data_IF_119179852921
#
_entry.id   IF_119179852921
#
_cell.length_a   1.000
_cell.length_b   1.000
_cell.length_c   1.000
_cell.angle_alpha   90.00
_cell.angle_beta   90.00
_cell.angle_gamma   90.00
#
_symmetry.space_group_name_H-M   'P 1'
#
loop_
_entity.id
_entity.type
_entity.pdbx_description
1 polymer ?
#
# COMPACT_ATOMS: atom_id res chain seq x y z
N UNK A 1 -46.60 -32.80 -46.02
CA UNK A 1 -45.20 -31.73 -46.37
C UNK A 1 -44.69 -30.78 -45.42
N UNK A 2 -43.77 -30.37 -44.54
CA UNK A 2 -43.48 -29.77 -43.75
C UNK A 2 -43.09 -28.13 -44.27
N UNK A 3 -43.94 -27.26 -43.62
CA UNK A 3 -43.16 -25.77 -43.97
C UNK A 3 -42.25 -25.70 -42.91
N UNK A 4 -40.76 -25.41 -43.05
CA UNK A 4 -39.82 -25.25 -41.95
C UNK A 4 -39.96 -23.76 -41.94
N UNK A 5 -40.28 -23.08 -40.96
CA UNK A 5 -39.70 -21.42 -40.83
C UNK A 5 -38.87 -21.46 -39.96
N UNK A 6 -37.85 -20.74 -40.11
CA UNK A 6 -37.01 -20.56 -39.54
C UNK A 6 -36.89 -19.40 -38.69
N UNK A 7 -36.43 -19.69 -36.68
CA UNK A 7 -36.59 -18.52 -36.83
C UNK A 7 -34.94 -17.82 -36.27
N UNK A 8 -34.27 -16.83 -37.16
CA UNK A 8 -33.44 -15.78 -36.09
C UNK A 8 -33.77 -15.39 -35.33
N UNK A 9 -32.97 -16.09 -34.56
CA UNK A 9 -32.35 -15.32 -32.90
C UNK A 9 -31.97 -14.32 -33.28
N UNK A 10 -32.05 -12.97 -33.21
CA UNK A 10 -31.79 -11.92 -33.40
C UNK A 10 -31.25 -11.72 -31.82
N UNK A 11 -30.01 -12.47 -31.58
CA UNK A 11 -29.42 -11.60 -30.00
C UNK A 11 -28.98 -10.78 -30.20
N UNK A 12 -30.10 -9.70 -29.49
CA UNK A 12 -28.72 -8.04 -29.07
C UNK A 12 -28.56 -8.12 -28.28
N UNK A 13 -26.87 -8.28 -28.47
CA UNK A 13 -26.08 -7.94 -27.18
C UNK A 13 -26.16 -6.39 -26.58
N UNK A 14 -26.62 -6.27 -26.04
CA UNK A 14 -26.87 -5.03 -25.69
C UNK A 14 -25.72 -4.60 -25.19
N UNK A 15 -24.32 -4.15 -25.48
CA UNK A 15 -23.53 -3.81 -24.68
C UNK A 15 -23.62 -2.38 -24.74
N UNK A 16 -24.17 -2.53 -23.35
CA UNK A 16 -24.29 -1.15 -22.69
C UNK A 16 -23.08 -1.14 -21.47
N UNK A 17 -22.01 -0.28 -22.72
CA UNK A 17 -20.59 0.23 -21.92
C UNK A 17 -21.60 1.79 -21.08
N UNK A 18 -21.78 1.34 -20.05
CA UNK A 18 -21.39 2.83 -19.39
C UNK A 18 -20.02 3.19 -19.23
N UNK A 19 -19.83 4.21 -19.82
CA UNK A 19 -18.87 4.63 -19.87
C UNK A 19 -19.06 5.72 -18.00
N UNK A 20 -18.64 5.36 -17.22
CA UNK A 20 -18.64 5.89 -16.06
C UNK A 20 -18.35 7.48 -16.17
N UNK A 21 -19.57 7.96 -16.01
CA UNK A 21 -19.08 10.03 -16.18
C UNK A 21 -18.15 10.23 -15.15
N UNK A 22 -16.83 10.97 -15.52
CA UNK A 22 -15.61 11.02 -14.89
C UNK A 22 -16.25 11.77 -13.59
N UNK A 23 -15.29 11.15 -12.62
CA UNK A 23 -15.84 11.01 -10.75
C UNK A 23 -15.36 12.71 -10.75
N UNK A 24 -16.36 13.53 -10.81
CA UNK A 24 -15.74 15.04 -10.34
C UNK A 24 -14.93 15.17 -8.63
N UNK A 25 -13.87 15.11 -8.45
CA UNK A 25 -13.12 15.27 -7.30
C UNK A 25 -12.61 16.58 -6.39
N UNK A 26 -13.52 16.89 -5.46
CA UNK A 26 -13.19 18.33 -5.14
C UNK A 26 -12.17 18.46 -4.16
N UNK A 27 -10.61 19.08 -3.61
CA UNK A 27 -10.61 19.83 -2.67
C UNK A 27 -10.50 20.38 -1.90
N UNK A 28 -10.62 20.05 -0.42
CA UNK A 28 -10.95 20.62 1.03
C UNK A 28 -10.48 20.93 1.47
N UNK A 29 -9.97 22.26 2.41
CA UNK A 29 -9.12 22.62 3.85
C UNK A 29 -10.15 22.09 5.29
N UNK A 30 -9.50 21.40 5.92
CA UNK A 30 -10.09 21.20 6.54
C UNK A 30 -9.20 21.52 8.12
N UNK A 31 -9.70 22.06 9.02
CA UNK A 31 -8.61 22.32 10.20
C UNK A 31 -7.93 21.36 10.74
N UNK A 32 -6.92 21.53 11.66
CA UNK A 32 -6.39 20.60 12.40
C UNK A 32 -6.78 19.58 13.56
N UNK A 33 -7.40 20.72 13.70
CA UNK A 33 -8.39 20.77 15.22
C UNK A 33 -9.42 19.99 15.01
N UNK A 34 -9.92 19.45 13.70
CA UNK A 34 -11.52 18.91 13.88
C UNK A 34 -11.91 17.83 14.29
N UNK A 35 -12.36 17.97 14.96
CA UNK A 35 -12.93 16.63 16.30
C UNK A 35 -13.19 15.62 15.72
N UNK A 36 -13.59 15.28 14.34
CA UNK A 36 -14.47 14.21 13.45
C UNK A 36 -13.35 13.88 12.49
N UNK A 37 -11.99 14.16 13.12
CA UNK A 37 -10.82 13.67 11.80
C UNK A 37 -10.68 12.59 11.63
N UNK A 38 -11.21 11.61 12.63
CA UNK A 38 -10.87 10.42 12.19
C UNK A 38 -12.47 9.49 11.29
N UNK A 39 -13.11 10.12 11.81
CA UNK A 39 -14.37 9.95 11.27
C UNK A 39 -14.33 10.57 8.98
N UNK A 40 -13.74 11.58 9.25
CA UNK A 40 -13.23 12.08 7.92
C UNK A 40 -12.37 11.11 7.27
N UNK A 41 -11.37 10.62 7.68
CA UNK A 41 -10.07 9.60 7.33
C UNK A 41 -10.61 8.06 7.15
N UNK A 42 -11.99 7.50 7.76
CA UNK A 42 -12.43 6.50 7.48
C UNK A 42 -13.32 6.53 5.66
N UNK A 43 -13.64 7.81 5.41
CA UNK A 43 -14.67 7.64 4.46
C UNK A 43 -13.77 8.75 3.04
N UNK A 44 -12.93 9.46 3.28
CA UNK A 44 -12.31 10.60 2.50
C UNK A 44 -10.56 10.80 2.95
N UNK A 45 -9.84 10.81 1.65
CA UNK A 45 -8.40 11.08 1.65
C UNK A 45 -7.92 11.92 2.48
N UNK A 46 -7.24 12.17 3.46
CA UNK A 46 -6.31 13.09 3.65
C UNK A 46 -5.27 13.26 3.10
N UNK A 47 -4.95 13.91 2.17
CA UNK A 47 -3.84 14.28 1.43
C UNK A 47 -2.33 14.67 2.00
N UNK A 48 -2.85 15.63 2.52
CA UNK A 48 -1.51 16.36 3.41
C UNK A 48 -1.50 17.75 4.53
N UNK A 49 -1.00 17.78 4.99
CA UNK A 49 -0.80 18.95 6.14
C UNK A 49 -0.79 20.37 4.93
N UNK A 50 -1.89 21.39 5.17
CA UNK A 50 -1.42 22.66 4.65
C UNK A 50 -1.28 23.86 5.32
N UNK A 51 -1.47 24.79 4.80
CA UNK A 51 -0.84 25.79 6.16
C UNK A 51 -0.09 25.91 7.33
N UNK A 52 1.30 25.93 6.48
CA UNK A 52 2.29 26.08 7.98
C UNK A 52 1.53 24.56 9.14
N UNK A 53 1.13 23.25 8.12
CA UNK A 53 0.83 22.60 9.36
C UNK A 53 -0.74 22.84 10.52
N UNK A 54 -1.27 23.85 10.20
CA UNK A 54 -2.26 24.24 10.58
C UNK A 54 -3.63 23.32 9.71
N UNK A 55 -3.63 23.08 9.17
CA UNK A 55 -5.03 22.49 7.96
C UNK A 55 -4.34 20.91 7.52
N UNK A 56 -5.36 20.48 7.11
CA UNK A 56 -5.31 19.27 6.27
C UNK A 56 -5.93 19.43 4.93
N UNK A 57 -5.45 18.93 3.62
CA UNK A 57 -6.25 18.75 2.41
C UNK A 57 -7.02 17.20 2.24
N UNK A 58 -7.81 17.93 2.34
CA UNK A 58 -9.00 16.11 1.98
C UNK A 58 -9.69 16.21 0.76
N UNK A 59 -9.46 15.04 -0.30
CA UNK A 59 -10.47 14.84 -1.04
C UNK A 59 -11.70 14.01 -1.41
N UNK A 60 -12.13 14.93 -1.91
CA UNK A 60 -14.36 14.45 -1.73
C UNK A 60 -14.62 14.00 -3.00
N UNK A 61 -14.94 13.24 -3.34
CA UNK A 61 -15.85 12.65 -4.82
C UNK A 61 -17.03 13.67 -4.63
N UNK A 62 -17.41 14.04 -5.70
CA UNK A 62 -18.80 15.12 -5.82
C UNK A 62 -20.02 14.65 -5.24
N UNK A 63 -20.27 12.83 -5.40
CA UNK A 63 -21.01 12.46 -4.88
C UNK A 63 -21.15 11.97 -3.06
N UNK A 64 -20.40 12.58 -2.74
CA UNK A 64 -20.58 12.32 -1.01
C UNK A 64 -19.95 13.56 -0.66
N UNK A 65 -19.94 14.29 -0.82
CA UNK A 65 -19.65 16.47 -0.63
C UNK A 65 -20.99 16.43 0.56
N UNK A 66 -22.06 15.83 0.33
CA UNK A 66 -22.80 16.83 0.83
C UNK A 66 -22.75 15.89 2.34
N UNK A 67 -22.11 14.47 2.39
CA UNK A 67 -22.06 13.76 3.47
C UNK A 67 -20.69 14.34 4.11
N UNK A 68 -19.51 14.41 3.16
CA UNK A 68 -18.42 15.06 3.82
C UNK A 68 -18.54 16.86 4.48
N UNK A 69 -20.05 17.39 4.34
CA UNK A 69 -19.76 19.01 4.78
C UNK A 69 -21.01 18.61 5.58
N UNK A 70 -21.73 17.43 5.48
CA UNK A 70 -22.65 17.55 6.78
C UNK A 70 -21.48 16.88 8.04
N UNK A 71 -20.62 15.95 8.02
CA UNK A 71 -19.42 15.90 8.76
C UNK A 71 -18.42 16.34 9.24
N UNK A 72 -18.08 17.38 8.12
CA UNK A 72 -17.14 18.24 8.84
C UNK A 72 -17.63 19.87 8.22
N UNK A 73 -19.00 20.25 8.81
CA UNK A 73 -19.54 21.68 7.93
C UNK A 73 -18.75 23.05 7.86
N UNK A 74 -17.41 23.17 8.64
CA UNK A 74 -15.89 23.88 8.83
C UNK A 74 -14.73 24.23 7.82
N UNK A 75 -15.07 22.80 6.66
CA UNK A 75 -14.16 22.62 5.70
C UNK A 75 -14.52 23.94 4.57
N UNK A 76 -13.36 24.22 4.08
CA UNK A 76 -13.13 25.42 3.26
C UNK A 76 -13.20 25.01 1.67
N UNK A 77 -13.64 24.84 1.15
CA UNK A 77 -13.32 24.53 -1.15
C UNK A 77 -11.87 25.32 -1.03
N UNK A 78 -11.02 24.17 -2.12
CA UNK A 78 -9.79 24.56 -2.30
C UNK A 78 -9.95 24.46 -3.98
N UNK A 79 -10.27 23.35 -4.45
CA UNK A 79 -10.31 22.99 -5.83
C UNK A 79 -11.56 22.52 -6.11
N UNK A 80 -11.92 22.79 -6.91
CA UNK A 80 -13.38 22.72 -7.88
C UNK A 80 -13.34 21.32 -8.66
N UNK A 81 -12.44 21.00 -9.38
CA UNK A 81 -11.99 19.36 -10.05
C UNK A 81 -10.61 18.92 -9.52
N UNK A 82 -9.96 18.50 -9.32
CA UNK A 82 -8.67 17.96 -9.04
C UNK A 82 -8.54 17.46 -9.89
N UNK A 83 -9.80 16.50 -10.61
CA UNK A 83 -9.54 15.56 -11.86
C UNK A 83 -9.04 16.11 -13.54
N UNK A 84 -10.06 17.35 -13.50
CA UNK A 84 -9.11 18.30 -14.44
C UNK A 84 -7.58 18.78 -14.41
N UNK A 85 -7.20 19.03 -13.06
CA UNK A 85 -5.82 19.37 -12.67
C UNK A 85 -4.67 18.04 -12.75
N UNK A 86 -5.49 16.35 -12.57
CA UNK A 86 -4.67 15.35 -12.65
C UNK A 86 -4.97 15.09 -14.20
N UNK A 87 -5.85 15.67 -14.79
CA UNK A 87 -6.20 14.64 -16.51
C UNK A 87 -4.53 15.91 -17.17
N UNK A 88 -4.47 17.36 -16.92
CA UNK A 88 -3.11 18.34 -17.48
C UNK A 88 -2.37 17.58 -17.21
N UNK A 89 -1.73 17.26 -15.87
CA UNK A 89 -0.85 16.04 -15.27
C UNK A 89 -0.55 14.95 -16.28
N UNK A 90 -1.50 14.06 -16.20
CA UNK A 90 -1.41 12.61 -17.03
C UNK A 90 -1.71 12.71 -18.35
N UNK A 91 -2.15 13.79 -19.41
CA UNK A 91 -2.03 13.99 -20.93
C UNK A 91 -1.12 14.68 -20.95
N UNK A 92 0.15 15.02 -20.18
CA UNK A 92 1.35 15.25 -21.03
C UNK A 92 2.29 14.02 -20.25
N UNK A 93 1.57 13.09 -19.60
CA UNK A 93 2.06 11.94 -19.00
C UNK A 93 2.24 10.82 -19.66
N UNK A 94 1.75 10.91 -21.01
CA UNK A 94 1.86 8.93 -21.18
C UNK A 94 3.23 8.04 -21.43
N UNK A 95 3.92 9.57 -21.92
CA UNK A 95 5.53 8.80 -21.89
C UNK A 95 6.26 8.34 -20.54
N UNK A 96 5.77 9.43 -19.52
CA UNK A 96 6.49 9.25 -18.50
C UNK A 96 5.46 8.30 -17.19
N UNK A 97 4.54 7.75 -17.57
CA UNK A 97 3.35 6.54 -16.66
C UNK A 97 3.88 5.30 -17.41
N UNK A 98 4.10 4.98 -18.93
CA UNK A 98 4.62 3.84 -19.66
C UNK A 98 5.95 3.79 -18.79
N UNK A 99 6.84 4.11 -18.01
CA UNK A 99 7.52 3.99 -17.42
C UNK A 99 7.60 3.25 -16.00
N UNK A 100 6.29 3.32 -15.34
CA UNK A 100 6.14 2.78 -14.50
C UNK A 100 5.31 1.14 -14.43
N UNK A 101 5.77 0.18 -13.99
CA UNK A 101 5.13 -1.26 -14.09
C UNK A 101 3.73 -1.26 -13.91
N UNK A 102 3.35 -1.89 -14.84
CA UNK A 102 1.83 -2.31 -15.18
C UNK A 102 1.60 -3.84 -14.19
N UNK A 103 0.93 -4.06 -14.10
CA UNK A 103 0.18 -5.31 -13.07
C UNK A 103 0.71 -6.35 -13.84
N UNK A 104 0.45 -6.96 -15.27
CA UNK A 104 1.13 -7.60 -15.77
C UNK A 104 2.61 -7.57 -16.34
N UNK A 105 3.05 -6.76 -15.79
CA UNK A 105 4.60 -6.13 -16.08
C UNK A 105 5.35 -6.49 -14.73
N UNK A 106 4.52 -6.16 -13.37
CA UNK A 106 5.14 -6.79 -12.40
C UNK A 106 5.24 -8.17 -12.13
N UNK A 107 3.52 -8.94 -12.51
CA UNK A 107 3.83 -10.30 -12.25
C UNK A 107 4.77 -11.15 -13.20
N UNK A 108 5.04 -10.26 -14.46
CA UNK A 108 6.25 -11.06 -15.45
C UNK A 108 7.88 -10.75 -14.72
N UNK A 109 7.89 -9.87 -13.78
CA UNK A 109 9.01 -9.52 -13.60
C UNK A 109 9.80 -10.61 -12.41
N UNK A 110 7.98 -10.94 -10.98
CA UNK A 110 8.51 -12.08 -10.45
C UNK A 110 8.79 -13.17 -11.22
N UNK A 111 7.61 -13.78 -11.81
CA UNK A 111 8.46 -14.65 -12.78
C UNK A 111 9.10 -14.75 -13.42
N UNK A 112 9.92 -13.60 -13.63
CA UNK A 112 11.56 -13.78 -14.43
C UNK A 112 12.75 -13.68 -13.41
N UNK A 113 12.24 -13.49 -11.90
CA UNK A 113 12.95 -13.50 -10.96
C UNK A 113 13.14 -14.86 -10.24
N UNK A 114 11.89 -15.52 -10.09
CA UNK A 114 11.97 -17.30 -9.84
C UNK A 114 12.83 -18.19 -11.19
N UNK A 115 13.11 -17.49 -12.25
CA UNK A 115 13.37 -18.69 -13.23
C UNK A 115 14.61 -17.93 -13.06
N UNK A 116 15.46 -17.06 -12.92
CA UNK A 116 16.75 -16.40 -12.58
C UNK A 116 17.17 -17.26 -11.29
N UNK A 117 16.91 -17.02 -10.18
CA UNK A 117 17.43 -16.99 -8.97
C UNK A 117 16.16 -18.53 -8.52
N UNK A 118 16.22 -19.67 -8.95
CA UNK A 118 15.52 -20.74 -8.43
C UNK A 118 16.18 -21.30 -7.14
N UNK A 119 17.74 -21.40 -6.83
CA UNK A 119 17.71 -21.94 -5.45
C UNK A 119 17.21 -20.81 -3.93
N UNK A 120 16.88 -19.58 -4.29
CA UNK A 120 16.66 -18.92 -3.14
C UNK A 120 14.89 -17.95 -3.68
N UNK A 121 14.61 -17.94 -4.87
CA UNK A 121 12.91 -17.44 -4.88
C UNK A 121 11.91 -18.23 -5.51
N UNK A 122 10.72 -18.14 -5.05
CA UNK A 122 9.69 -19.20 -5.53
C UNK A 122 8.37 -17.71 -5.40
N UNK A 123 7.44 -18.44 -6.40
CA UNK A 123 6.03 -17.21 -6.18
C UNK A 123 4.82 -18.16 -5.93
N UNK A 124 4.22 -17.19 -5.00
CA UNK A 124 2.66 -18.03 -4.65
C UNK A 124 2.08 -17.45 -5.11
N UNK A 125 0.28 -17.51 -4.89
CA UNK A 125 -0.24 -16.93 -5.56
C UNK A 125 -1.48 -17.14 -4.35
N UNK A 126 -1.50 -16.30 -3.22
CA UNK A 126 -2.38 -16.49 -1.68
C UNK A 126 -3.57 -16.15 -1.88
N UNK A 127 -4.06 -15.27 -3.13
CA UNK A 127 -5.33 -15.74 -3.06
C UNK A 127 -5.85 -14.47 -4.45
N UNK A 128 -7.33 -14.31 -4.55
CA UNK A 128 -7.42 -13.65 -6.09
C UNK A 128 -9.02 -12.19 -5.37
N UNK A 129 -8.72 -11.70 -6.49
CA UNK A 129 -10.32 -10.62 -6.62
C UNK A 129 -11.11 -10.78 -6.60
N UNK A 130 -12.66 -10.49 -6.76
CA UNK A 130 -13.30 -10.35 -7.22
C UNK A 130 -13.58 -10.33 -8.70
N UNK A 131 -12.47 -9.21 -9.34
CA UNK A 131 -12.31 -9.60 -10.50
C UNK A 131 -11.24 -10.25 -11.24
N UNK A 132 -10.97 -11.00 -10.41
CA UNK A 132 -10.39 -12.37 -11.05
C UNK A 132 -8.73 -12.28 -11.06
N UNK A 133 -8.17 -11.00 -10.06
CA UNK A 133 -7.17 -10.50 -10.27
C UNK A 133 -6.11 -11.57 -9.55
N UNK A 134 -4.81 -12.00 -9.68
CA UNK A 134 -4.27 -12.92 -8.52
C UNK A 134 -3.48 -11.75 -8.11
N UNK A 135 -3.55 -12.48 -6.20
CA UNK A 135 -2.10 -11.85 -5.05
C UNK A 135 -1.21 -12.19 -5.22
N UNK A 136 0.25 -11.57 -5.62
CA UNK A 136 1.00 -12.20 -5.73
C UNK A 136 1.97 -12.22 -4.20
N UNK A 137 2.53 -13.35 -4.21
CA UNK A 137 3.51 -13.07 -3.05
C UNK A 137 5.00 -13.77 -3.54
N UNK A 138 6.14 -12.85 -3.54
CA UNK A 138 7.16 -13.61 -4.30
C UNK A 138 7.95 -13.85 -2.73
N UNK A 139 8.20 -15.25 -2.59
CA UNK A 139 9.06 -15.74 -1.77
C UNK A 139 10.86 -16.17 -1.78
N UNK A 140 11.48 -15.02 -1.00
CA UNK A 140 13.18 -14.85 -1.00
C UNK A 140 13.67 -15.91 0.41
N UNK A 141 13.77 -16.78 0.17
CA UNK A 141 14.73 -17.86 1.07
C UNK A 141 15.19 -18.39 0.66
N UNK A 142 16.74 -19.07 1.40
CA UNK A 142 17.67 -20.09 0.99
C UNK A 142 17.39 -20.97 1.47
N UNK A 143 17.14 -21.80 0.19
CA UNK A 143 16.52 -23.51 0.10
C UNK A 143 17.54 -24.83 1.24
N UNK A 144 18.85 -24.07 1.81
CA UNK A 144 19.51 -25.07 2.13
C UNK A 144 20.37 -24.32 3.81
N UNK A 145 19.59 -23.00 3.78
CA UNK A 145 20.84 -22.40 4.87
C UNK A 145 19.39 -21.49 5.71
N UNK A 146 18.35 -22.28 5.72
CA UNK A 146 17.60 -21.37 7.02
C UNK A 146 17.33 -22.38 8.49
N UNK A 147 17.31 -21.72 9.46
CA UNK A 147 16.97 -22.60 10.42
C UNK A 147 15.67 -22.57 10.77
N UNK A 148 15.17 -23.54 11.42
CA UNK A 148 13.64 -23.82 12.44
C UNK A 148 13.26 -22.19 12.76
N UNK A 149 14.18 -21.69 13.69
CA UNK A 149 13.89 -20.59 13.76
C UNK A 149 14.04 -19.25 13.09
N UNK A 150 13.92 -19.56 11.69
CA UNK A 150 14.41 -18.18 10.54
C UNK A 150 13.20 -17.67 10.71
N UNK A 151 13.33 -16.01 11.17
CA UNK A 151 11.81 -14.90 11.37
C UNK A 151 11.62 -15.17 9.61
N UNK A 152 9.61 -15.02 9.28
CA UNK A 152 9.48 -14.90 8.88
C UNK A 152 9.12 -13.03 8.51
N UNK A 153 9.32 -12.18 7.31
CA UNK A 153 9.13 -11.27 7.13
C UNK A 153 8.19 -10.85 6.40
N UNK A 154 7.40 -9.77 5.68
CA UNK A 154 6.70 -9.34 5.12
C UNK A 154 7.10 -7.65 4.41
N UNK A 155 7.31 -7.53 3.40
CA UNK A 155 7.57 -6.42 2.53
C UNK A 155 5.92 -6.11 1.70
N UNK A 156 5.30 -5.14 1.54
CA UNK A 156 4.04 -4.80 0.74
C UNK A 156 4.25 -3.29 -0.28
N UNK A 157 3.90 -3.64 -1.14
CA UNK A 157 3.53 -2.04 -1.60
C UNK A 157 1.91 -2.44 -2.19
N UNK A 158 1.46 -0.76 -2.83
CA UNK A 158 0.25 -0.45 -3.39
C UNK A 158 -0.68 -1.20 -2.87
N UNK A 159 -1.08 -0.61 -1.11
CA UNK A 159 -2.19 -1.32 -0.78
C UNK A 159 -2.89 -0.13 -0.77
N UNK A 160 -2.86 1.16 -1.79
CA UNK A 160 -3.83 1.97 -2.45
C UNK A 160 -3.00 2.22 -3.84
N UNK A 161 -4.02 2.05 -4.57
CA UNK A 161 -3.33 1.64 -6.29
C UNK A 161 -2.84 2.51 -7.35
N UNK A 162 -3.00 4.02 -6.34
CA UNK A 162 -2.77 5.31 -6.79
C UNK A 162 -0.98 5.80 -6.51
N UNK A 163 -0.40 4.66 -5.82
CA UNK A 163 0.94 5.17 -5.01
C UNK A 163 2.05 4.40 -6.25
N UNK A 164 1.92 4.59 -7.15
CA UNK A 164 3.14 3.92 -8.14
C UNK A 164 4.38 3.54 -7.94
N UNK A 165 4.79 4.64 -7.29
CA UNK A 165 6.26 4.92 -6.79
C UNK A 165 6.90 3.57 -5.56
N UNK A 166 5.55 3.07 -4.49
CA UNK A 166 5.68 2.20 -3.92
C UNK A 166 6.49 1.02 -4.75
N UNK A 167 5.75 0.71 -5.62
CA UNK A 167 5.95 -0.73 -6.44
C UNK A 167 7.32 -0.72 -6.84
N UNK A 168 7.52 0.31 -7.27
CA UNK A 168 8.92 0.37 -8.02
C UNK A 168 10.03 0.66 -7.40
N UNK A 169 9.84 0.85 -6.03
CA UNK A 169 10.95 0.82 -5.05
C UNK A 169 10.97 -0.51 -4.55
N UNK A 170 9.83 -0.92 -4.00
CA UNK A 170 9.92 -2.38 -3.72
C UNK A 170 10.59 -3.38 -4.90
N UNK A 171 10.17 -3.28 -6.27
CA UNK A 171 10.99 -4.08 -6.93
C UNK A 171 12.18 -3.67 -7.14
N UNK A 172 13.09 -3.01 -7.27
CA UNK A 172 14.25 -2.15 -6.96
C UNK A 172 15.35 -2.56 -6.30
N UNK A 173 14.47 -2.69 -5.01
CA UNK A 173 15.15 -3.25 -3.64
C UNK A 173 15.34 -4.98 -3.87
N UNK A 174 14.34 -5.29 -4.06
CA UNK A 174 14.36 -6.74 -4.94
C UNK A 174 15.25 -7.35 -5.66
N UNK A 175 15.58 -6.77 -6.70
CA UNK A 175 16.62 -7.10 -7.74
C UNK A 175 17.79 -6.35 -7.09
N UNK A 176 18.18 -5.77 -6.35
CA UNK A 176 18.92 -5.43 -5.59
C UNK A 176 19.64 -6.74 -4.58
N UNK A 177 18.81 -7.22 -3.70
CA UNK A 177 18.89 -8.06 -2.67
C UNK A 177 19.34 -9.43 -3.61
N UNK A 178 18.60 -9.88 -4.76
CA UNK A 178 18.52 -10.65 -5.63
C UNK A 178 19.88 -11.23 -5.89
N UNK A 179 20.37 -10.04 -6.78
CA UNK A 179 21.47 -9.76 -7.45
C UNK A 179 22.58 -10.09 -6.01
N UNK A 180 22.67 -9.52 -5.35
CA UNK A 180 23.87 -9.52 -3.92
C UNK A 180 23.95 -10.94 -3.21
N UNK A 181 22.94 -12.35 -3.74
CA UNK A 181 23.18 -13.76 -3.02
C UNK A 181 24.39 -14.23 -3.95
N UNK A 182 25.53 -14.67 -2.63
CA UNK A 182 26.16 -15.44 -3.07
C UNK A 182 27.70 -14.49 -3.75
N UNK A 183 27.34 -13.02 -3.64
CA UNK A 183 28.76 -11.76 -3.64
C UNK A 183 28.96 -10.59 -2.92
N UNK A 184 27.61 -10.43 -2.17
CA UNK A 184 27.28 -9.55 -1.20
C UNK A 184 27.26 -10.16 -0.08
N UNK A 185 27.88 -10.28 1.04
CA UNK A 185 28.17 -11.05 2.41
C UNK A 185 26.94 -10.34 3.51
N UNK A 186 26.84 -9.24 3.63
CA UNK A 186 24.83 -8.67 4.19
C UNK A 186 23.85 -9.58 3.46
N UNK A 187 23.77 -8.89 2.09
CA UNK A 187 22.83 -9.26 1.63
C UNK A 187 22.48 -10.79 1.23
N UNK A 188 23.61 -11.55 1.20
CA UNK A 188 23.66 -13.03 1.41
C UNK A 188 23.04 -13.34 2.56
N UNK A 189 23.42 -13.17 3.57
CA UNK A 189 23.15 -13.08 5.62
C UNK A 189 22.01 -12.72 5.20
N UNK A 190 21.44 -11.97 5.15
CA UNK A 190 19.72 -11.72 4.96
C UNK A 190 18.69 -13.07 4.21
N UNK A 191 19.37 -13.14 3.47
CA UNK A 191 18.73 -14.29 2.48
C UNK A 191 19.23 -15.92 2.90
N UNK A 192 19.89 -16.55 3.36
CA UNK A 192 20.25 -17.31 4.73
C UNK A 192 19.93 -17.22 5.67
N UNK A 193 19.58 -16.17 6.49
CA UNK A 193 18.67 -16.19 7.75
C UNK A 193 17.15 -16.04 8.00
N UNK A 194 16.27 -15.33 6.67
CA UNK A 194 15.31 -14.87 6.65
C UNK A 194 14.48 -15.22 5.91
N UNK A 195 13.16 -15.75 6.06
CA UNK A 195 12.29 -15.99 4.95
C UNK A 195 11.45 -14.35 4.77
N UNK A 196 11.55 -14.18 3.60
CA UNK A 196 11.44 -12.44 3.15
C UNK A 196 10.24 -13.15 1.79
N UNK A 197 8.93 -12.14 2.37
CA UNK A 197 7.98 -12.60 1.54
C UNK A 197 7.75 -10.56 1.10
N UNK A 198 7.50 -10.62 -0.49
CA UNK A 198 7.60 -9.61 -1.23
C UNK A 198 6.12 -9.84 -1.90
N UNK A 199 5.22 -8.76 -0.74
CA UNK A 199 3.85 -8.66 -1.69
C UNK A 199 3.52 -7.11 -2.46
N UNK A 200 3.81 -6.64 -3.74
CA UNK A 200 4.51 -5.93 -4.44
C UNK A 200 3.16 -5.36 -4.56
N UNK A 201 1.92 -5.89 -4.99
CA UNK A 201 0.69 -4.85 -5.01
C UNK A 201 -0.25 -5.55 -4.23
N UNK A 202 -1.17 -5.57 -3.16
CA UNK A 202 -1.54 -5.79 -2.46
C UNK A 202 -3.59 -5.82 -2.69
N UNK A 203 -3.18 -4.40 -3.43
CA UNK A 203 -4.70 -4.05 -4.19
C UNK A 203 -4.75 -3.93 -5.13
N UNK A 204 -5.09 -5.56 -6.07
CA UNK A 204 -4.27 -5.51 -7.64
C UNK A 204 -5.65 -4.53 -8.72
N UNK A 205 -6.68 -4.22 -7.86
CA UNK A 205 -8.19 -3.82 -8.76
C UNK A 205 -7.87 -2.04 -8.74
N UNK A 206 -7.87 -1.99 -7.32
CA UNK A 206 -7.00 -0.43 -7.77
C UNK A 206 -5.84 -0.07 -8.39
N UNK A 207 -4.87 -0.89 -8.26
CA UNK A 207 -3.65 -0.74 -8.93
C UNK A 207 -3.48 -0.74 -10.70
N UNK A 208 -4.60 -1.23 -10.81
CA UNK A 208 -5.24 -1.67 -12.47
C UNK A 208 -5.75 -0.42 -12.74
N UNK A 209 -6.36 -0.04 -11.61
CA UNK A 209 -7.46 1.59 -11.85
C UNK A 209 -6.79 2.23 -11.79
N UNK A 210 -5.23 2.51 -11.22
CA UNK A 210 -4.71 3.70 -10.68
C UNK A 210 -5.62 4.53 -9.61
N UNK A 211 -6.32 3.86 -8.69
CA UNK A 211 -7.39 4.92 -8.06
C UNK A 211 -6.79 4.29 -6.25
N UNK A 212 -6.99 5.14 -5.30
CA UNK A 212 -7.17 4.61 -4.20
C UNK A 212 -8.08 3.79 -4.27
N UNK A 213 -9.32 3.92 -4.19
CA UNK A 213 -10.45 3.33 -3.23
C UNK A 213 -10.66 1.75 -4.61
N UNK A 214 -11.87 1.12 -3.54
CA UNK A 214 -12.13 -0.22 -4.29
C UNK A 214 -13.65 -0.01 -4.09
N UNK A 215 -14.73 0.17 -5.17
CA UNK A 215 -16.01 0.40 -4.68
C UNK A 215 -16.22 0.88 -3.60
N UNK A 216 -15.51 2.15 -3.46
CA UNK A 216 -15.71 3.55 -2.53
C UNK A 216 -15.33 3.30 -1.28
N UNK A 217 -14.55 1.94 -1.13
CA UNK A 217 -13.80 1.85 -0.02
C UNK A 217 -12.14 1.80 0.32
N UNK A 218 -11.53 2.26 1.13
CA UNK A 218 -10.31 2.63 1.01
C UNK A 218 -9.49 0.96 1.60
N UNK A 219 -8.96 0.25 1.23
CA UNK A 219 -8.36 -1.03 1.21
C UNK A 219 -7.48 -0.76 2.69
N UNK A 220 -7.16 0.38 3.02
CA UNK A 220 -6.15 0.43 4.38
C UNK A 220 -7.12 1.29 5.59
N UNK A 221 -8.32 1.43 5.46
CA UNK A 221 -9.73 1.69 6.39
C UNK A 221 -10.60 0.65 6.67
N UNK A 222 -10.51 -0.83 6.15
CA UNK A 222 -11.14 -2.07 6.08
C UNK A 222 -10.54 -2.88 6.86
N UNK A 223 -9.91 -2.66 7.61
CA UNK A 223 -9.31 -3.93 8.26
C UNK A 223 -9.78 -4.03 9.65
N UNK A 224 -10.53 -5.24 10.89
CA UNK A 224 -10.82 -5.09 11.81
C UNK A 224 -9.56 -4.47 12.71
N UNK A 225 -10.06 -3.93 14.06
CA UNK A 225 -9.13 -2.89 14.74
C UNK A 225 -9.50 -3.00 16.14
N UNK A 226 -9.07 -2.59 16.99
CA UNK A 226 -9.48 -2.44 18.43
C UNK A 226 -10.76 -2.09 19.03
N UNK A 227 -11.33 -0.61 17.97
CA UNK A 227 -12.48 -0.55 18.05
C UNK A 227 -13.64 -0.83 17.35
N UNK A 228 -13.29 -1.66 16.59
CA UNK A 228 -14.32 -2.16 15.61
C UNK A 228 -14.00 -3.40 15.44
N UNK A 229 -13.45 -4.56 15.64
CA UNK A 229 -13.39 -6.12 15.76
C UNK A 229 -14.32 -6.76 14.45
N UNK A 230 -15.54 -6.22 13.94
CA UNK A 230 -16.03 -6.77 13.26
C UNK A 230 -16.17 -6.19 11.66
N UNK A 231 -15.12 -4.85 11.66
CA UNK A 231 -15.26 -4.39 10.37
C UNK A 231 -14.62 -5.52 9.67
N UNK A 232 -15.59 -5.07 8.28
CA UNK A 232 -15.34 -6.60 7.58
C UNK A 232 -14.29 -6.19 6.54
N UNK A 233 -13.16 -6.92 5.81
CA UNK A 233 -12.26 -6.29 4.82
C UNK A 233 -13.01 -6.68 3.25
N UNK A 234 -12.86 -5.97 2.72
CA UNK A 234 -12.13 -6.64 1.26
C UNK A 234 -11.55 -7.91 0.25
N UNK A 235 -12.24 -8.18 -0.10
CA UNK A 235 -11.43 -9.50 -0.71
C UNK A 235 -9.63 -9.53 -0.87
N UNK A 236 -9.64 -8.63 -1.25
CA UNK A 236 -7.26 -8.65 -1.41
C UNK A 236 -7.26 -8.43 0.18
N UNK A 237 -7.96 -7.51 1.20
CA UNK A 237 -7.37 -7.87 2.73
C UNK A 237 -8.10 -8.83 3.47
N UNK A 238 -9.03 -9.83 3.00
CA UNK A 238 -9.17 -10.96 3.88
C UNK A 238 -7.85 -11.63 3.32
N UNK A 239 -7.31 -11.88 1.96
CA UNK A 239 -6.80 -12.96 1.45
C UNK A 239 -5.64 -12.16 2.17
N UNK A 240 -5.09 -10.96 2.35
CA UNK A 240 -3.84 -10.21 3.12
C UNK A 240 -3.65 -10.74 4.52
N UNK A 241 -5.38 -10.93 4.97
CA UNK A 241 -4.88 -11.27 6.55
C UNK A 241 -4.33 -12.58 6.92
N UNK A 242 -5.47 -13.61 5.73
CA UNK A 242 -5.24 -15.03 5.51
C UNK A 242 -3.49 -15.64 5.29
N UNK A 243 -2.89 -14.57 4.47
CA UNK A 243 -1.38 -14.73 4.05
C UNK A 243 -0.83 -14.37 5.19
N UNK A 244 -1.38 -13.89 6.09
CA UNK A 244 -0.08 -13.45 7.24
C UNK A 244 -0.13 -14.47 8.36
N UNK A 245 -1.84 -15.28 8.57
CA UNK A 245 -1.92 -15.92 9.73
C UNK A 245 -1.18 -17.12 9.22
N UNK A 246 -1.42 -17.51 7.62
CA UNK A 246 -0.82 -18.96 7.66
C UNK A 246 0.99 -18.77 7.61
N UNK A 247 1.53 -17.95 7.35
CA UNK A 247 2.96 -17.53 7.17
C UNK A 247 3.72 -16.67 8.33
N UNK A 248 2.59 -16.56 9.67
CA UNK A 248 3.27 -16.34 10.77
C UNK A 248 4.34 -15.10 11.15
N UNK A 249 3.78 -13.70 10.38
CA UNK A 249 5.10 -12.89 9.64
C UNK A 249 5.09 -12.40 11.23
N UNK A 250 6.75 -12.16 11.07
CA UNK A 250 7.21 -11.76 12.75
C UNK A 250 7.16 -10.32 12.16
N UNK A 251 7.61 -9.58 11.28
CA UNK A 251 7.81 -8.12 10.76
C UNK A 251 7.44 -7.89 9.62
N UNK A 252 6.81 -6.17 9.52
CA UNK A 252 6.16 -6.15 8.18
C UNK A 252 6.94 -4.64 7.84
N UNK A 253 7.00 -4.21 6.46
CA UNK A 253 6.89 -3.37 5.97
C UNK A 253 5.78 -2.77 5.05
N UNK A 254 4.73 -1.85 5.26
CA UNK A 254 3.84 -1.78 4.07
C UNK A 254 4.58 0.13 3.53
N UNK A 255 4.56 -0.39 2.37
CA UNK A 255 4.81 0.58 1.73
C UNK A 255 3.69 1.72 1.00
N UNK A 256 3.69 2.84 1.31
CA UNK A 256 2.94 3.91 0.92
C UNK A 256 3.49 5.28 0.19
N UNK A 257 2.91 5.87 -0.42
CA UNK A 257 3.55 7.10 -0.26
C UNK A 257 2.31 8.66 -0.47
N UNK A 258 2.66 9.87 0.09
CA UNK A 258 3.67 9.84 -0.07
C UNK A 258 3.99 10.73 1.59
N UNK A 259 5.33 11.34 1.83
CA UNK A 259 5.50 11.97 2.96
C UNK A 259 6.86 11.72 3.95
N UNK A 260 7.67 11.15 3.22
CA UNK A 260 8.52 10.74 3.99
C UNK A 260 8.75 10.39 5.40
N UNK A 261 8.22 9.33 5.97
CA UNK A 261 7.85 9.32 7.00
C UNK A 261 7.89 7.93 7.69
N UNK A 262 8.50 7.26 8.79
CA UNK A 262 8.38 5.78 9.21
C UNK A 262 7.61 5.40 10.55
N UNK A 263 6.99 4.75 10.62
CA UNK A 263 5.68 4.61 11.56
C UNK A 263 5.10 3.62 12.22
N UNK A 264 5.33 3.13 13.22
CA UNK A 264 4.34 2.71 14.06
C UNK A 264 3.03 2.70 14.82
N UNK A 265 2.25 1.69 15.15
CA UNK A 265 0.90 1.79 15.36
C UNK A 265 0.91 2.39 17.05
N UNK A 266 -0.04 3.17 17.32
CA UNK A 266 -1.51 3.27 16.97
C UNK A 266 -1.67 4.23 15.82
N UNK A 267 -2.22 3.54 14.81
CA UNK A 267 -3.26 4.74 13.93
C UNK A 267 -4.29 5.11 14.44
N UNK A 268 -5.36 4.14 14.87
CA UNK A 268 -6.94 4.52 15.86
C UNK A 268 -6.47 5.26 17.09
N UNK A 269 -5.55 5.45 17.71
CA UNK A 269 -5.38 6.40 19.05
C UNK A 269 -4.44 6.92 19.24
N UNK A 270 -4.30 8.49 19.63
CA UNK A 270 -2.85 8.91 20.07
C UNK A 270 -2.05 8.77 21.39
N UNK A 271 -2.90 7.33 21.70
CA UNK A 271 -2.60 6.43 23.42
C UNK A 271 -1.23 5.97 22.95
N UNK A 272 -0.18 5.91 23.24
CA UNK A 272 1.39 5.44 22.84
C UNK A 272 0.58 3.64 23.32
N UNK A 273 1.19 3.27 22.20
CA UNK A 273 1.22 1.41 23.01
C UNK A 273 2.08 1.24 24.40
N UNK A 274 1.59 0.23 24.93
CA UNK A 274 2.54 -0.10 26.13
C UNK A 274 3.72 -0.10 25.86
N UNK A 275 4.26 0.71 26.94
CA UNK A 275 6.22 0.38 26.62
C UNK A 275 6.31 -1.02 27.22
N UNK A 276 6.07 -1.50 27.81
CA UNK A 276 6.05 -2.96 27.83
C UNK A 276 6.24 -3.98 26.84
N UNK A 277 5.32 -3.45 25.46
CA UNK A 277 5.19 -4.38 24.59
C UNK A 277 6.79 -4.05 23.41
N UNK A 278 7.16 -3.15 22.97
CA UNK A 278 8.33 -3.31 22.78
C UNK A 278 9.07 -1.76 22.75
N UNK A 279 10.25 -1.30 23.17
CA UNK A 279 11.00 -0.39 23.21
C UNK A 279 11.93 -0.68 22.01
N UNK A 280 12.53 -1.84 21.71
CA UNK A 280 12.98 -2.66 20.46
C UNK A 280 12.64 -2.06 19.34
N UNK A 281 11.39 -2.01 19.33
CA UNK A 281 10.64 -2.34 17.81
C UNK A 281 10.44 -0.38 17.86
N UNK A 282 10.23 -0.24 18.83
CA UNK A 282 10.28 2.11 18.64
C UNK A 282 11.43 2.21 18.33
N UNK A 283 12.65 1.79 18.95
CA UNK A 283 14.45 2.01 18.57
C UNK A 283 14.54 1.31 16.93
N UNK A 284 14.03 0.78 16.58
CA UNK A 284 14.30 0.88 15.10
C UNK A 284 13.69 1.39 14.13
N UNK A 285 12.54 1.82 14.20
CA UNK A 285 11.75 3.02 13.42
C UNK A 285 12.80 3.86 13.67
N UNK A 286 13.05 4.74 14.97
CA UNK A 286 13.85 5.64 14.80
C UNK A 286 15.35 5.48 13.96
N UNK A 287 15.69 4.49 14.49
CA UNK A 287 16.93 4.19 13.62
C UNK A 287 16.86 4.01 11.87
N UNK A 288 15.71 3.45 11.21
CA UNK A 288 15.74 3.62 10.21
C UNK A 288 15.19 4.69 9.57
N UNK A 289 14.42 5.97 10.62
CA UNK A 289 14.53 7.36 9.80
C UNK A 289 15.76 8.23 9.55
N UNK A 290 16.68 7.89 10.40
CA UNK A 290 18.14 8.70 10.96
C UNK A 290 18.77 8.27 9.47
N UNK A 291 18.82 6.97 8.83
CA UNK A 291 19.73 7.25 7.74
C UNK A 291 19.11 8.29 6.51
N UNK A 292 17.80 8.53 6.37
CA UNK A 292 17.33 8.97 5.35
C UNK A 292 16.43 10.48 5.39
N UNK A 293 16.66 10.69 6.43
CA UNK A 293 16.05 12.45 7.11
C UNK A 293 14.77 11.83 7.33
N UNK A 294 13.90 10.59 7.24
CA UNK A 294 11.91 10.52 7.44
C UNK A 294 11.64 10.79 8.86
N UNK A 295 10.99 11.38 9.12
CA UNK A 295 10.41 12.00 10.21
C UNK A 295 9.48 9.83 11.13
N UNK A 296 10.24 9.76 12.19
CA UNK A 296 9.76 8.79 13.20
C UNK A 296 8.71 9.25 13.47
N UNK A 297 7.71 8.08 13.97
CA UNK A 297 7.02 8.49 15.22
C UNK A 297 5.33 7.52 14.95
N UNK A 298 4.47 7.71 15.90
CA UNK A 298 3.33 6.47 15.82
C UNK A 298 2.53 7.60 15.06
N UNK A 299 1.88 6.48 13.90
CA UNK A 299 1.05 6.88 13.02
C UNK A 299 -0.17 8.27 12.88
N UNK A 300 -1.11 7.80 14.69
CA UNK A 300 -1.71 8.74 14.52
C UNK A 300 -1.25 10.02 15.08
N UNK A 301 -0.64 10.35 15.70
CA UNK A 301 0.32 11.60 15.96
C UNK A 301 1.68 12.06 14.84
N UNK A 302 2.37 11.26 14.42
CA UNK A 302 2.94 11.68 13.05
C UNK A 302 2.30 12.30 11.96
N UNK A 303 1.20 11.64 11.58
CA UNK A 303 0.36 11.95 10.34
C UNK A 303 -0.89 12.71 10.85
N UNK A 304 -2.10 11.15 11.07
CA UNK A 304 -3.03 11.24 11.60
C UNK A 304 -4.04 10.32 12.53
N UNK A 305 -4.60 10.67 12.70
CA UNK A 305 -5.71 9.19 13.47
C UNK A 305 -6.56 8.28 12.16
N UNK A 306 -6.22 7.24 12.10
CA UNK A 306 -6.56 6.51 11.04
C UNK A 306 -7.02 4.87 11.39
N UNK A 307 -8.14 4.56 11.48
CA UNK A 307 -8.84 3.52 11.82
C UNK A 307 -8.83 2.53 10.90
N UNK A 308 -8.53 1.11 11.27
CA UNK A 308 -9.05 -0.11 10.07
C UNK A 308 -7.88 0.21 9.26
N UNK A 309 -6.65 -0.02 9.66
CA UNK A 309 -5.29 -0.05 9.23
C UNK A 309 -4.49 -1.15 9.13
N UNK A 310 -4.10 -1.67 7.96
CA UNK A 310 -3.00 -2.89 8.10
C UNK A 310 -1.98 -3.20 8.93
N UNK A 311 -1.11 -1.93 9.86
CA UNK A 311 -0.68 -2.04 10.81
C UNK A 311 -1.39 -2.21 12.33
N UNK A 312 -1.90 -1.84 12.65
CA UNK A 312 -2.72 -1.76 13.43
C UNK A 312 -3.23 -3.29 13.50
N UNK A 313 -3.81 -3.79 12.67
CA UNK A 313 -4.33 -4.91 12.94
C UNK A 313 -3.15 -5.75 13.03
N UNK A 314 -2.19 -5.92 12.33
CA UNK A 314 -1.12 -7.11 12.47
C UNK A 314 -0.50 -6.98 13.48
N UNK A 315 -0.15 -5.61 14.29
CA UNK A 315 0.31 -5.23 15.47
C UNK A 315 -0.52 -6.28 16.52
N UNK A 316 -2.18 -5.93 16.60
CA UNK A 316 -2.94 -5.95 17.36
C UNK A 316 -3.22 -7.79 17.43
N UNK A 317 -3.47 -8.25 16.36
CA UNK A 317 -4.06 -9.48 16.44
C UNK A 317 -2.38 -10.53 16.42
N UNK A 318 -1.77 -10.02 15.46
CA UNK A 318 -0.81 -11.59 15.27
C UNK A 318 0.55 -11.09 15.48
N UNK A 319 0.87 -9.96 16.42
CA UNK A 319 1.41 -9.39 16.98
C UNK A 319 3.10 -9.24 16.41
N UNK A 320 2.65 -9.12 15.14
CA UNK A 320 3.87 -8.57 14.04
C UNK A 320 3.91 -7.36 14.21
N UNK A 321 5.53 -7.20 14.17
CA UNK A 321 6.12 -5.78 14.26
C UNK A 321 6.25 -4.93 12.93
N UNK A 322 4.66 -4.27 12.89
CA UNK A 322 4.75 -3.61 11.67
C UNK A 322 4.36 -2.15 11.36
N UNK A 323 5.46 -2.02 10.65
CA UNK A 323 5.92 -0.67 10.11
C UNK A 323 5.15 -0.15 8.59
N UNK A 324 4.76 1.33 8.86
CA UNK A 324 4.25 1.85 7.45
C UNK A 324 5.54 2.59 7.24
N UNK A 325 5.59 2.84 5.94
CA UNK A 325 6.69 3.94 5.43
C UNK A 325 5.61 4.54 4.24
N UNK A 326 6.23 6.03 4.33
CA UNK A 326 5.26 6.74 3.53
C UNK A 326 6.61 7.47 2.38
N UNK A 327 6.55 6.61 1.54
CA UNK A 327 7.92 7.05 0.29
C UNK A 327 8.35 8.30 -0.55
N UNK A 328 8.68 9.18 -0.43
CA UNK A 328 9.24 10.70 -1.24
C UNK A 328 7.83 11.61 -0.88
N UNK A 329 7.58 12.93 -1.92
CA UNK A 329 6.79 13.58 -2.09
C UNK A 329 5.72 13.46 -2.52
N UNK A 330 5.71 12.50 -3.62
CA UNK A 330 5.03 12.45 -4.74
C UNK A 330 4.44 10.70 -4.96
N UNK A 331 2.90 10.59 -5.06
CA UNK A 331 2.73 9.17 -5.67
C UNK A 331 2.95 8.67 -7.14
N UNK A 332 3.57 9.36 -7.81
CA UNK A 332 3.85 9.13 -9.08
C UNK A 332 4.45 10.34 -9.60
N UNK A 333 6.16 10.45 -9.08
CA UNK A 333 6.95 11.31 -9.13
C UNK A 333 7.47 10.88 -11.00
N UNK A 334 8.20 12.42 -11.44
CA UNK A 334 8.71 11.47 -12.69
C UNK A 334 9.82 10.77 -12.66
N UNK A 335 10.26 9.74 -13.77
CA UNK A 335 10.77 7.91 -13.54
C UNK A 335 12.09 8.72 -13.39
N UNK A 336 12.67 9.65 -13.29
CA UNK A 336 14.16 10.11 -12.98
C UNK A 336 14.41 10.67 -11.61
N UNK A 337 13.62 10.82 -10.75
CA UNK A 337 13.42 10.89 -9.68
C UNK A 337 13.33 8.96 -8.78
N UNK A 338 12.77 8.52 -9.29
CA UNK A 338 13.17 6.81 -8.86
C UNK A 338 13.95 6.43 -8.16
N UNK A 339 15.46 6.65 -8.77
CA UNK A 339 16.37 5.90 -8.27
C UNK A 339 16.93 6.60 -6.88
N UNK A 340 16.59 7.77 -6.34
CA UNK A 340 16.92 8.69 -5.58
C UNK A 340 15.87 8.26 -3.87
N UNK A 341 15.01 8.17 -4.32
CA UNK A 341 13.90 7.28 -3.49
C UNK A 341 14.28 5.92 -3.06
N UNK A 342 14.75 5.22 -4.07
CA UNK A 342 15.11 3.57 -3.76
C UNK A 342 16.28 3.82 -2.82
N UNK A 343 17.55 4.74 -3.35
CA UNK A 343 18.67 4.68 -2.55
C UNK A 343 18.12 5.18 -0.87
N UNK A 344 17.23 6.41 -0.24
CA UNK A 344 16.52 6.68 0.92
C UNK A 344 16.00 5.62 1.37
N UNK A 345 15.21 4.72 0.44
CA UNK A 345 14.84 3.45 1.20
C UNK A 345 15.64 2.37 1.58
N UNK A 346 16.87 1.89 0.90
CA UNK A 346 17.87 1.00 1.05
C UNK A 346 18.13 0.60 2.29
N UNK A 347 18.59 2.10 3.07
CA UNK A 347 19.20 1.63 4.34
C UNK A 347 18.02 1.02 5.00
N UNK A 348 17.39 1.05 5.27
CA UNK A 348 16.08 1.55 5.93
C UNK A 348 15.39 -0.01 5.96
N UNK A 349 15.12 -0.25 4.57
CA UNK A 349 14.92 -1.97 4.63
C UNK A 349 16.16 -3.03 5.00
N UNK A 350 16.84 -2.92 5.08
CA UNK A 350 18.40 -3.46 4.89
C UNK A 350 18.49 -3.87 6.53
N UNK A 351 17.97 -2.58 7.36
CA UNK A 351 17.72 -2.46 8.64
C UNK A 351 16.95 -3.12 9.77
N UNK A 352 15.77 -3.03 8.87
CA UNK A 352 14.45 -3.22 9.34
C UNK A 352 14.98 -5.41 8.97
N UNK A 353 14.96 -5.79 7.71
CA UNK A 353 15.65 -7.40 7.82
C UNK A 353 16.57 -7.72 8.84
N UNK A 354 17.69 -7.19 8.95
CA UNK A 354 18.86 -7.62 9.54
C UNK A 354 18.11 -7.05 11.20
N UNK A 355 17.06 -6.45 11.92
CA UNK A 355 16.48 -6.55 13.03
C UNK A 355 16.02 -7.67 13.60
N UNK A 356 15.69 -8.59 13.01
CA UNK A 356 15.12 -10.15 13.06
C UNK A 356 16.08 -10.77 12.88
N UNK A 357 16.46 -11.87 14.45
CA UNK A 357 17.66 -12.40 14.30
C UNK A 357 17.60 -13.73 15.19
#
# INVERSE_FOLDING_TARGET
>A
MKKITLLALITIILNTSFALAEEIIRSYRLPLDNPRLSSVAQKFEIVKRIDNNSAYEVYVPIIFEKDFLQLAPEATLLTFDINKRLKLLKGQKSSELDAYHSFPEVAATLTGWVKSYPSIASLEVYGKTKRENNLYALKIASKTALSKNSPTLAISAATHGDELITVEVVLALVAELLAGYGVDGRLTQMIDSHIIYILPVTSPDSFIAQERYIDYKDPNRVFPWPGDAGNEPIDCVAAWIDFFNIHQIAGTLDFHAYGELVMYPWGHTRQAPAVEDDREFMGLVEKMSHENGYIAGQISTTIYIATGNSADYFYWRQKTRAIVVEIGMEKIPSPRKIPQIVEKSREMVWQFIEHFR
#
